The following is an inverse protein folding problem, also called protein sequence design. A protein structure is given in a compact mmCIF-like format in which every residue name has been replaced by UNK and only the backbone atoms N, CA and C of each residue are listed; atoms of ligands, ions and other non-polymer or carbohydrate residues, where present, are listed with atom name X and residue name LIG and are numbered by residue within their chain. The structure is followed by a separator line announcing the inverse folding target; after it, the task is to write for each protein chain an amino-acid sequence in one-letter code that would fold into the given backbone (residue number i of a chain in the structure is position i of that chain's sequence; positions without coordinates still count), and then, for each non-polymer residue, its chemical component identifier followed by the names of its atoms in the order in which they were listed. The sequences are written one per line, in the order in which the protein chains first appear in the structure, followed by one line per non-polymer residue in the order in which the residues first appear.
data_IF_918070467317
#
_entry.id   IF_918070467317
#
_cell.length_a   1.000
_cell.length_b   1.000
_cell.length_c   1.000
_cell.angle_alpha   90.00
_cell.angle_beta   90.00
_cell.angle_gamma   90.00
#
_symmetry.space_group_name_H-M   'P 1'
#
loop_
_entity.id
_entity.type
_entity.pdbx_description
1 polymer ?
#
# COMPACT_ATOMS: atom_id res chain seq x y z
N UNK A 1 -1.97 -25.61 17.00
CA UNK A 1 -2.65 -24.65 17.60
C UNK A 1 -3.80 -25.09 18.07
N UNK A 2 -3.79 -25.16 19.20
CA UNK A 2 -4.79 -26.16 20.36
C UNK A 2 -5.43 -24.54 20.69
N UNK A 3 -4.68 -23.69 21.44
CA UNK A 3 -5.89 -22.35 21.53
C UNK A 3 -6.16 -21.32 20.49
N UNK A 4 -6.99 -20.49 20.61
CA UNK A 4 -7.21 -19.46 19.11
C UNK A 4 -7.75 -18.12 19.80
N UNK A 5 -7.11 -17.06 19.12
CA UNK A 5 -8.07 -15.68 19.49
C UNK A 5 -8.15 -15.12 18.26
N UNK A 6 -9.44 -14.49 17.97
CA UNK A 6 -10.09 -14.08 17.01
C UNK A 6 -9.43 -12.21 16.89
N UNK A 7 -9.13 -11.63 15.43
CA UNK A 7 -8.93 -10.44 15.63
C UNK A 7 -10.02 -10.11 14.50
N UNK A 8 -11.71 -10.10 14.78
CA UNK A 8 -12.60 -9.50 13.73
C UNK A 8 -12.43 -8.32 13.29
N UNK A 9 -11.60 -7.64 13.80
CA UNK A 9 -11.81 -6.20 13.19
C UNK A 9 -10.20 -5.78 12.59
N UNK A 10 -9.43 -6.82 12.27
CA UNK A 10 -8.29 -6.43 11.50
C UNK A 10 -7.87 -5.28 11.99
N UNK A 11 -7.84 -4.94 13.07
CA UNK A 11 -6.76 -4.17 13.82
C UNK A 11 -5.73 -4.57 13.67
N UNK A 12 -4.37 -3.61 13.87
CA UNK A 12 -2.64 -4.24 14.21
C UNK A 12 -3.03 -4.45 15.69
N UNK A 13 -2.33 -5.74 15.88
CA UNK A 13 -2.08 -5.83 17.01
C UNK A 13 -0.55 -6.26 17.21
N UNK A 14 -0.09 -5.22 18.03
CA UNK A 14 0.90 -5.12 18.92
C UNK A 14 1.65 -6.48 19.58
N UNK A 15 0.81 -6.70 20.15
CA UNK A 15 1.54 -8.18 20.95
C UNK A 15 -0.01 -9.02 22.10
N UNK A 16 0.63 -10.25 22.70
CA UNK A 16 -0.53 -10.83 23.01
C UNK A 16 -0.33 -11.32 24.19
N UNK A 17 -1.44 -10.81 25.44
CA UNK A 17 -1.35 -11.69 26.93
C UNK A 17 -1.93 -12.72 26.56
N UNK A 18 -1.40 -13.97 27.15
CA UNK A 18 -2.11 -15.16 27.40
C UNK A 18 -1.71 -15.61 28.99
N UNK A 19 -2.79 -16.22 29.46
CA UNK A 19 -2.73 -16.60 31.15
C UNK A 19 -3.18 -18.32 31.28
N UNK A 20 -2.73 -18.92 31.97
CA UNK A 20 -3.36 -20.72 31.84
C UNK A 20 -3.48 -20.21 33.38
N UNK A 21 -4.59 -20.22 34.37
CA UNK A 21 -4.85 -20.17 35.76
C UNK A 21 -4.12 -21.47 35.98
N UNK A 22 -3.25 -21.38 37.87
CA UNK A 22 -3.00 -22.16 37.98
C UNK A 22 -1.96 -23.37 37.26
N UNK A 23 -1.79 -23.12 36.31
CA UNK A 23 -0.66 -24.05 35.17
C UNK A 23 0.36 -22.97 34.89
N UNK A 24 1.76 -23.59 35.54
CA UNK A 24 3.00 -22.38 34.68
C UNK A 24 3.37 -22.67 33.20
N UNK A 25 3.59 -21.68 32.74
CA UNK A 25 4.08 -22.26 31.70
C UNK A 25 5.54 -21.75 31.54
N UNK A 26 5.94 -22.76 30.46
CA UNK A 26 7.58 -23.28 29.99
C UNK A 26 7.63 -22.33 28.65
N UNK A 27 6.85 -22.69 27.55
CA UNK A 27 7.30 -22.31 26.64
C UNK A 27 5.88 -21.98 25.82
N UNK A 28 5.41 -20.91 24.81
CA UNK A 28 4.25 -20.36 24.11
C UNK A 28 4.83 -20.53 22.22
N UNK A 29 4.15 -21.51 21.72
CA UNK A 29 4.30 -21.63 20.35
C UNK A 29 3.17 -20.97 19.57
N UNK A 30 3.33 -19.44 18.63
CA UNK A 30 2.74 -19.19 18.36
C UNK A 30 2.69 -18.86 16.87
N UNK A 31 1.30 -18.94 16.31
CA UNK A 31 1.18 -18.68 14.75
C UNK A 31 0.27 -17.83 14.67
N UNK A 32 0.23 -16.97 13.06
CA UNK A 32 -1.01 -15.76 12.81
C UNK A 32 -1.13 -16.71 11.43
N UNK A 33 -2.20 -15.91 11.41
CA UNK A 33 -3.17 -16.11 9.80
C UNK A 33 -3.69 -14.63 9.34
N UNK A 34 -3.69 -14.50 7.79
CA UNK A 34 -4.69 -13.53 7.13
C UNK A 34 -5.95 -14.01 6.91
N UNK A 35 -6.54 -15.25 7.14
CA UNK A 35 -7.82 -15.93 7.12
C UNK A 35 -8.98 -16.15 8.03
N UNK A 36 -10.19 -16.33 8.37
CA UNK A 36 -10.50 -16.72 9.54
C UNK A 36 -10.44 -18.05 9.55
N UNK A 37 -10.22 -18.96 8.55
CA UNK A 37 -10.12 -20.07 8.92
C UNK A 37 -9.28 -20.71 8.06
N UNK A 38 -7.90 -20.78 8.24
CA UNK A 38 -6.60 -20.93 7.42
C UNK A 38 -5.92 -22.25 7.92
N UNK A 39 -5.76 -23.22 6.43
CA UNK A 39 -5.28 -23.83 6.20
C UNK A 39 -3.27 -24.03 6.16
N UNK A 40 -3.56 -23.16 6.74
CA UNK A 40 -1.62 -22.63 7.13
C UNK A 40 -1.29 -21.53 8.37
N UNK A 41 -0.49 -21.68 8.82
CA UNK A 41 -0.20 -20.67 9.57
C UNK A 41 1.02 -20.36 9.64
N UNK A 42 1.55 -18.49 9.74
CA UNK A 42 2.68 -18.48 9.66
C UNK A 42 3.70 -18.12 11.06
N UNK A 43 4.30 -17.72 11.10
CA UNK A 43 5.12 -17.54 12.48
C UNK A 43 5.59 -16.26 12.41
N UNK A 44 5.26 -15.19 13.01
CA UNK A 44 5.81 -14.02 13.57
C UNK A 44 6.74 -13.54 14.47
N UNK A 45 7.62 -13.35 13.65
CA UNK A 45 8.93 -12.68 14.79
C UNK A 45 8.48 -12.26 15.58
N UNK A 46 8.40 -12.22 17.06
CA UNK A 46 7.90 -11.63 18.32
C UNK A 46 9.12 -12.32 19.83
N UNK A 47 9.22 -11.26 20.62
CA UNK A 47 9.38 -11.78 22.05
C UNK A 47 8.68 -12.32 22.80
N UNK A 48 8.83 -13.14 23.58
CA UNK A 48 8.03 -14.13 24.26
C UNK A 48 8.64 -13.75 25.73
N UNK A 49 7.77 -13.27 26.76
CA UNK A 49 8.25 -12.84 28.18
C UNK A 49 7.22 -14.05 28.73
N UNK A 50 7.81 -14.57 30.06
CA UNK A 50 7.00 -15.89 30.68
C UNK A 50 7.42 -15.50 31.96
N UNK A 51 6.11 -15.23 32.90
CA UNK A 51 5.68 -15.68 34.80
C UNK A 51 5.30 -16.23 34.92
N UNK A 52 5.28 -17.19 35.41
CA UNK A 52 4.70 -18.02 36.20
C UNK A 52 3.79 -18.53 35.46
N UNK A 53 1.87 -18.27 35.49
CA UNK A 53 0.77 -18.75 34.80
C UNK A 53 0.92 -18.15 33.62
N UNK A 54 1.49 -16.52 33.29
CA UNK A 54 1.13 -16.18 32.39
C UNK A 54 2.30 -15.55 31.33
N UNK A 55 2.20 -15.25 30.05
CA UNK A 55 3.05 -15.03 29.25
C UNK A 55 2.34 -13.66 28.35
N UNK A 56 3.18 -12.99 27.84
CA UNK A 56 3.54 -11.79 27.12
C UNK A 56 4.27 -12.18 25.99
N UNK A 57 3.47 -11.88 24.54
CA UNK A 57 4.27 -11.95 23.46
C UNK A 57 4.02 -10.59 22.74
N UNK A 58 5.42 -9.78 22.09
CA UNK A 58 4.73 -8.69 21.44
C UNK A 58 5.62 -9.25 20.23
N UNK A 59 5.00 -8.60 19.31
CA UNK A 59 5.70 -8.68 17.65
C UNK A 59 6.55 -7.44 17.62
N UNK A 60 7.68 -8.14 16.90
CA UNK A 60 8.62 -7.24 16.38
C UNK A 60 7.94 -5.69 15.57
N UNK A 61 7.13 -6.09 14.62
CA UNK A 61 5.99 -5.25 14.24
C UNK A 61 5.29 -5.48 13.89
N UNK A 62 4.13 -4.81 14.59
CA UNK A 62 2.51 -4.58 14.33
C UNK A 62 1.78 -5.40 13.34
N UNK A 63 0.95 -6.40 13.39
CA UNK A 63 0.32 -6.13 12.02
C UNK A 63 -1.53 -6.68 12.15
N UNK A 64 -1.83 -6.83 11.42
CA UNK A 64 -3.04 -6.92 11.45
C UNK A 64 -3.70 -8.36 10.73
N UNK A 65 -2.67 -9.53 11.62
CA UNK A 65 -3.59 -10.94 11.31
C UNK A 65 -4.89 -10.88 12.26
N UNK A 66 -6.10 -11.78 11.10
CA UNK A 66 -7.18 -12.07 11.17
C UNK A 66 -7.31 -13.10 12.70
N UNK A 67 -6.36 -14.06 12.40
CA UNK A 67 -6.35 -15.49 13.47
C UNK A 67 -5.11 -15.45 14.26
N UNK A 68 -4.92 -15.86 15.24
CA UNK A 68 -3.75 -16.46 16.22
C UNK A 68 -3.99 -17.43 16.44
N UNK A 69 -3.33 -18.51 16.73
CA UNK A 69 -3.12 -19.94 17.52
C UNK A 69 -1.94 -20.20 18.38
N UNK A 70 -1.90 -20.84 19.20
CA UNK A 70 -1.23 -21.11 20.17
C UNK A 70 -1.29 -22.72 21.00
N UNK A 71 0.17 -23.44 20.78
CA UNK A 71 0.23 -24.44 21.38
C UNK A 71 1.16 -23.73 22.89
N UNK A 72 0.31 -24.12 23.94
CA UNK A 72 1.28 -23.67 25.21
C UNK A 72 2.01 -25.14 25.65
N UNK A 73 2.95 -24.67 26.18
CA UNK A 73 3.63 -25.97 26.68
C UNK A 73 4.12 -25.62 28.42
N UNK A 74 3.41 -26.43 29.48
CA UNK A 74 3.62 -26.24 30.66
C UNK A 74 4.95 -26.94 31.52
N UNK A 75 5.13 -25.89 32.34
CA UNK A 75 6.25 -26.60 33.40
C UNK A 75 6.17 -27.96 33.74
N UNK A 76 5.37 -28.71 33.96
CA UNK A 76 5.20 -29.88 34.63
C UNK A 76 4.36 -31.00 33.88
N UNK A 77 4.42 -30.50 32.10
CA UNK A 77 3.34 -31.58 31.90
C UNK A 77 2.27 -31.22 31.70
N UNK A 78 1.55 -30.91 32.84
CA UNK A 78 0.02 -30.43 33.08
C UNK A 78 -0.37 -29.55 32.16
N UNK A 79 -1.71 -30.06 31.64
CA UNK A 79 -2.49 -28.89 30.59
C UNK A 79 -3.16 -28.55 31.58
N UNK A 80 -3.55 -27.13 31.14
CA UNK A 80 -4.69 -26.21 31.60
C UNK A 80 -6.21 -27.25 31.80
N UNK A 81 -6.65 -26.97 33.34
CA UNK A 81 -8.15 -27.79 33.02
C UNK A 81 -9.36 -27.08 32.58
N UNK A 82 -9.22 -25.10 32.37
CA UNK A 82 -9.53 -24.46 31.33
C UNK A 82 -8.87 -23.67 30.41
N UNK A 83 -9.81 -23.26 29.74
CA UNK A 83 -9.16 -22.72 28.02
C UNK A 83 -8.63 -21.20 28.61
N UNK A 84 -6.69 -21.27 28.22
CA UNK A 84 -6.31 -19.96 28.18
C UNK A 84 -6.85 -18.78 28.10
N UNK A 85 -6.80 -18.22 28.95
CA UNK A 85 -7.46 -16.34 29.21
C UNK A 85 -6.35 -16.36 27.94
N UNK A 86 -6.99 -15.14 27.06
CA UNK A 86 -5.74 -14.49 26.24
C UNK A 86 -6.29 -13.09 25.59
N UNK A 87 -5.80 -12.19 25.52
CA UNK A 87 -6.19 -10.36 25.17
C UNK A 87 -4.99 -10.04 24.24
N UNK A 88 -5.92 -9.67 22.94
CA UNK A 88 -4.64 -8.76 22.06
C UNK A 88 -4.74 -7.07 22.43
N UNK A 89 -3.38 -6.74 22.54
CA UNK A 89 -2.74 -5.61 22.23
C UNK A 89 -2.74 -5.00 20.95
N UNK A 90 -3.72 -4.27 21.09
CA UNK A 90 -3.74 -3.28 19.49
C UNK A 90 -2.67 -1.94 19.58
N UNK A 91 -2.37 -2.14 18.28
CA UNK A 91 -1.94 -0.64 18.24
C UNK A 91 -2.86 0.97 17.99
N UNK A 92 -2.34 1.67 18.84
CA UNK A 92 -3.48 3.01 18.52
C UNK A 92 -3.12 3.80 17.47
N UNK A 93 -4.42 4.19 16.93
CA UNK A 93 -3.84 4.98 16.00
C UNK A 93 -3.74 6.54 16.60
N UNK A 94 -2.70 7.17 16.03
CA UNK A 94 -2.20 8.38 16.47
C UNK A 94 -3.03 9.57 16.27
N UNK A 95 -3.53 10.63 17.44
CA UNK A 95 -4.44 11.59 16.81
C UNK A 95 -3.89 12.16 15.88
N UNK A 96 -5.15 12.89 14.71
CA UNK A 96 -4.68 13.87 13.73
C UNK A 96 -3.76 15.06 13.50
N UNK A 97 -3.69 15.64 15.46
CA UNK A 97 -2.88 16.37 15.67
C UNK A 97 -1.75 16.16 15.82
N UNK A 98 -1.14 15.31 16.64
CA UNK A 98 0.14 14.72 16.74
C UNK A 98 0.77 14.73 15.13
N UNK A 99 -0.34 14.04 14.20
CA UNK A 99 0.32 13.57 12.73
C UNK A 99 0.88 14.50 12.61
N UNK A 100 -0.04 15.78 12.27
CA UNK A 100 0.11 17.31 11.65
C UNK A 100 1.51 17.86 12.43
N UNK A 101 1.59 17.49 13.61
CA UNK A 101 3.28 17.84 14.29
C UNK A 101 4.08 17.44 13.92
N UNK A 102 4.32 16.17 13.37
CA UNK A 102 5.48 15.24 13.46
C UNK A 102 5.29 15.60 11.88
N UNK A 103 4.56 15.46 10.57
CA UNK A 103 4.76 15.87 9.42
C UNK A 103 5.56 17.06 8.72
N UNK A 104 5.50 18.01 9.98
CA UNK A 104 5.85 19.46 10.03
C UNK A 104 7.55 19.58 9.97
N UNK A 105 8.18 18.03 10.70
CA UNK A 105 9.58 17.78 10.72
C UNK A 105 9.74 16.87 9.74
N UNK A 106 9.43 16.69 8.57
CA UNK A 106 9.67 15.82 7.53
C UNK A 106 9.34 16.42 5.75
N UNK A 107 9.98 15.21 5.02
CA UNK A 107 10.38 15.53 3.95
C UNK A 107 9.03 14.75 2.76
N UNK A 108 8.71 15.36 1.51
CA UNK A 108 7.68 14.61 1.12
C UNK A 108 8.17 15.45 -0.68
N UNK A 109 8.34 14.15 -1.57
CA UNK A 109 8.53 14.10 -3.14
C UNK A 109 7.24 13.63 -3.74
N UNK A 110 6.38 14.50 -4.25
CA UNK A 110 5.52 14.12 -5.07
C UNK A 110 5.74 13.95 -6.67
N UNK A 111 5.18 12.68 -7.21
CA UNK A 111 5.85 12.38 -8.58
C UNK A 111 4.48 11.95 -9.10
N UNK A 112 4.42 12.44 -10.46
CA UNK A 112 3.38 12.01 -11.38
C UNK A 112 4.06 12.27 -13.23
N UNK A 113 3.40 11.20 -13.95
CA UNK A 113 3.94 11.27 -15.07
C UNK A 113 2.42 11.60 -16.08
N UNK A 114 2.84 12.70 -16.70
CA UNK A 114 1.46 13.29 -17.54
C UNK A 114 2.00 13.64 -19.19
N UNK A 115 0.70 13.62 -19.34
CA UNK A 115 0.72 13.46 -21.38
C UNK A 115 -0.72 13.42 -21.94
N UNK A 116 -0.63 15.12 -22.38
CA UNK A 116 -2.10 15.22 -22.89
C UNK A 116 -3.43 15.48 -21.80
N UNK A 117 -2.84 15.97 -20.31
CA UNK A 117 -3.85 16.00 -19.61
C UNK A 117 -4.15 17.45 -18.82
N UNK A 118 -4.10 18.48 -19.83
CA UNK A 118 -4.12 19.86 -19.55
C UNK A 118 -5.37 20.37 -18.50
N UNK A 119 -6.66 19.75 -19.13
CA UNK A 119 -8.09 20.05 -18.27
C UNK A 119 -7.59 19.67 -17.21
N UNK A 120 -7.09 18.11 -16.41
CA UNK A 120 -7.30 17.81 -15.03
C UNK A 120 -5.91 18.29 -14.39
N UNK A 121 -5.15 19.11 -15.12
CA UNK A 121 -3.67 18.84 -14.07
C UNK A 121 -3.73 19.96 -13.17
N UNK A 122 -4.45 21.11 -13.12
CA UNK A 122 -4.49 22.02 -12.38
C UNK A 122 -5.38 21.78 -11.06
N UNK A 123 -6.09 21.15 -11.16
CA UNK A 123 -6.54 20.36 -10.15
C UNK A 123 -5.69 19.87 -9.13
N UNK A 124 -5.18 18.81 -9.67
CA UNK A 124 -4.16 17.85 -9.63
C UNK A 124 -2.89 18.72 -8.88
N UNK A 125 -2.18 19.25 -9.54
CA UNK A 125 -1.12 20.40 -9.00
C UNK A 125 -1.64 20.79 -7.32
N UNK A 126 -2.86 22.05 -7.83
CA UNK A 126 -2.96 22.36 -6.88
C UNK A 126 -3.30 21.40 -5.39
N UNK A 127 -4.38 20.08 -5.57
CA UNK A 127 -4.43 19.17 -4.03
C UNK A 127 -2.96 18.87 -4.08
N UNK A 128 -1.92 18.49 -4.79
CA UNK A 128 -0.71 18.34 -4.38
C UNK A 128 0.38 19.06 -3.28
N UNK A 129 -0.10 20.82 -4.01
CA UNK A 129 0.29 21.74 -2.83
C UNK A 129 -0.62 21.51 -1.66
N UNK A 130 -1.68 21.55 -1.63
CA UNK A 130 -2.50 21.67 -0.06
C UNK A 130 -1.90 20.28 0.63
N UNK A 131 -1.62 18.93 -0.01
CA UNK A 131 -1.33 18.23 0.62
C UNK A 131 0.58 18.20 1.34
N UNK A 132 1.13 18.67 0.43
CA UNK A 132 2.89 19.23 0.43
C UNK A 132 2.86 20.20 1.89
N UNK A 133 1.66 20.84 1.85
CA UNK A 133 1.92 22.11 2.72
C UNK A 133 1.74 21.70 4.70
N UNK A 134 1.37 20.36 4.33
CA UNK A 134 0.97 19.39 5.65
C UNK A 134 2.75 19.05 6.18
N UNK A 135 3.82 19.15 5.06
CA UNK A 135 5.18 18.98 5.51
C UNK A 135 5.87 20.29 5.62
N UNK A 136 6.83 19.73 6.34
CA UNK A 136 8.19 20.83 6.83
C UNK A 136 8.94 21.23 5.31
N UNK A 137 8.59 20.40 4.56
CA UNK A 137 9.09 20.71 2.74
C UNK A 137 8.81 19.73 2.04
N UNK A 138 8.12 20.16 0.97
CA UNK A 138 7.65 19.03 -0.07
C UNK A 138 8.34 20.00 -1.71
N UNK A 139 8.32 18.77 -2.55
CA UNK A 139 8.76 19.08 -4.26
C UNK A 139 7.39 18.30 -4.79
N UNK A 140 7.39 18.91 -6.09
CA UNK A 140 6.72 18.72 -6.98
C UNK A 140 7.82 17.84 -8.64
N UNK A 141 7.86 16.55 -8.70
CA UNK A 141 8.06 16.48 -10.05
C UNK A 141 7.19 16.03 -10.97
N UNK A 142 7.48 16.15 -12.17
CA UNK A 142 6.23 15.56 -12.93
C UNK A 142 7.16 15.20 -14.78
N UNK A 143 7.41 14.41 -15.06
CA UNK A 143 7.72 13.86 -16.34
C UNK A 143 6.68 14.30 -17.11
N UNK A 144 6.92 14.28 -18.12
CA UNK A 144 6.00 14.65 -19.38
C UNK A 144 6.72 14.47 -20.78
N UNK A 145 6.16 13.66 -21.39
CA UNK A 145 6.34 13.09 -22.54
C UNK A 145 4.99 13.34 -23.62
N UNK A 146 5.50 13.70 -25.08
CA UNK A 146 4.50 13.68 -26.47
C UNK A 146 3.34 14.08 -25.91
N UNK A 147 2.96 15.57 -25.08
CA UNK A 147 1.80 16.13 -25.22
C UNK A 147 1.22 16.56 -26.38
N UNK A 148 -0.04 16.80 -26.80
CA UNK A 148 -0.53 17.47 -28.06
C UNK A 148 -1.50 18.44 -27.31
N UNK A 149 -0.94 19.00 -26.39
CA UNK A 149 -2.49 19.86 -25.28
C UNK A 149 -1.09 21.17 -24.90
N UNK A 150 -2.03 21.43 -24.41
CA UNK A 150 -1.78 22.39 -23.12
C UNK A 150 -0.60 22.19 -22.21
N UNK A 151 -0.59 20.78 -21.39
CA UNK A 151 0.22 19.88 -20.45
C UNK A 151 1.41 20.94 -20.51
N UNK A 152 2.51 20.68 -21.40
CA UNK A 152 3.55 21.02 -21.34
C UNK A 152 3.96 22.96 -20.70
N UNK A 153 2.87 23.74 -21.72
CA UNK A 153 3.06 24.82 -21.45
C UNK A 153 2.15 25.38 -19.68
N UNK A 154 1.34 24.47 -19.55
CA UNK A 154 0.66 24.31 -17.58
C UNK A 154 2.07 24.16 -16.47
N UNK A 155 3.00 22.86 -16.91
CA UNK A 155 4.01 22.49 -16.43
C UNK A 155 4.84 23.72 -16.13
N UNK A 156 5.11 24.31 -17.65
CA UNK A 156 6.18 25.45 -17.30
C UNK A 156 5.85 26.82 -16.88
N UNK A 157 4.35 27.14 -16.65
CA UNK A 157 3.50 28.02 -15.85
C UNK A 157 3.81 27.43 -14.30
N UNK A 158 3.59 26.53 -13.54
CA UNK A 158 3.79 25.94 -12.16
C UNK A 158 4.99 25.83 -11.90
N UNK A 159 5.80 25.64 -12.91
CA UNK A 159 7.30 25.22 -11.83
C UNK A 159 8.10 26.66 -11.62
N UNK A 160 6.93 28.39 -11.46
CA UNK A 160 7.82 29.33 -12.42
C UNK A 160 8.02 29.77 -10.60
N UNK A 161 7.70 28.89 -9.47
CA UNK A 161 7.84 29.29 -8.19
C UNK A 161 8.64 28.18 -7.76
N UNK A 162 9.42 27.27 -8.33
CA UNK A 162 10.64 26.75 -7.92
C UNK A 162 9.89 25.58 -7.09
N UNK A 163 8.51 25.80 -6.98
CA UNK A 163 8.06 24.18 -6.25
C UNK A 163 8.02 22.75 -7.25
N UNK A 164 7.60 23.08 -8.48
CA UNK A 164 7.50 21.86 -9.47
C UNK A 164 8.65 22.31 -10.40
N UNK A 165 9.22 20.91 -10.78
CA UNK A 165 10.15 20.50 -11.50
C UNK A 165 9.99 19.33 -12.76
N UNK A 166 9.64 19.92 -13.72
CA UNK A 166 9.23 19.16 -14.95
C UNK A 166 10.63 18.49 -15.85
N UNK A 167 10.50 17.75 -15.95
CA UNK A 167 11.40 17.00 -17.16
C UNK A 167 10.03 16.59 -18.71
N UNK A 168 11.00 17.20 -19.68
CA UNK A 168 10.22 17.02 -20.87
C UNK A 168 11.00 16.31 -21.80
N UNK A 169 10.45 15.35 -22.19
CA UNK A 169 11.04 14.53 -23.28
C UNK A 169 10.12 14.23 -24.64
N UNK A 170 10.84 14.43 -26.03
CA UNK A 170 9.98 14.53 -27.16
C UNK A 170 10.47 12.63 -27.88
N UNK A 171 9.53 12.50 -28.75
CA UNK A 171 10.13 11.22 -29.79
C UNK A 171 9.80 9.79 -28.59
N UNK A 172 9.47 10.06 -27.27
CA UNK A 172 9.01 8.82 -26.25
C UNK A 172 8.30 7.65 -27.15
N UNK A 173 7.21 8.10 -27.67
CA UNK A 173 5.86 7.02 -28.35
C UNK A 173 6.05 6.86 -29.50
N UNK A 174 7.17 7.46 -30.21
CA UNK A 174 7.99 6.84 -31.41
C UNK A 174 8.63 5.19 -31.09
N UNK A 175 10.22 5.70 -29.83
CA UNK A 175 10.59 5.49 -29.21
C UNK A 175 10.16 3.68 -28.46
N UNK A 176 9.56 3.88 -28.10
CA UNK A 176 8.74 3.09 -26.69
C UNK A 176 7.09 3.17 -27.22
N UNK A 177 6.87 2.17 -28.62
CA UNK A 177 5.26 2.10 -29.20
C UNK A 177 4.48 1.59 -27.55
N UNK A 178 4.58 0.48 -27.33
CA UNK A 178 3.98 0.06 -25.75
C UNK A 178 3.79 1.05 -24.25
N UNK A 179 2.66 1.03 -24.17
CA UNK A 179 2.32 2.07 -23.16
C UNK A 179 2.80 2.25 -21.71
N UNK A 180 3.05 1.17 -21.37
CA UNK A 180 3.27 0.28 -20.26
C UNK A 180 4.78 0.30 -20.01
N UNK A 181 5.85 0.03 -21.17
CA UNK A 181 6.86 0.54 -21.21
C UNK A 181 7.47 1.96 -20.75
N UNK A 182 6.67 3.01 -21.89
CA UNK A 182 6.60 4.43 -21.49
C UNK A 182 6.29 4.81 -20.38
N UNK A 183 5.21 4.49 -19.35
CA UNK A 183 5.08 4.15 -18.00
C UNK A 183 6.07 4.08 -17.11
N UNK A 184 6.57 3.04 -17.24
CA UNK A 184 7.61 2.29 -16.85
C UNK A 184 8.92 3.64 -16.54
N UNK A 185 9.36 3.83 -18.39
CA UNK A 185 10.32 4.22 -18.32
C UNK A 185 10.04 6.25 -17.80
N UNK A 186 9.00 6.64 -17.97
CA UNK A 186 8.70 8.24 -17.17
C UNK A 186 8.52 8.10 -15.77
N UNK A 187 8.59 6.81 -14.97
CA UNK A 187 8.52 6.86 -13.31
C UNK A 187 9.93 6.07 -12.98
N UNK A 188 11.14 5.70 -13.86
CA UNK A 188 12.01 5.50 -13.47
C UNK A 188 12.74 6.57 -13.59
N UNK A 189 12.67 7.43 -14.97
CA UNK A 189 13.29 8.63 -15.08
C UNK A 189 13.24 9.86 -13.77
N UNK A 190 11.58 9.79 -13.04
CA UNK A 190 11.56 10.37 -12.19
C UNK A 190 12.41 10.13 -10.85
N UNK A 191 12.16 8.64 -10.78
CA UNK A 191 12.55 7.92 -9.56
C UNK A 191 14.67 8.45 -9.44
N UNK A 192 14.65 8.11 -10.59
CA UNK A 192 16.51 8.37 -10.64
C UNK A 192 16.24 9.90 -10.34
N UNK A 193 15.37 10.78 -11.03
CA UNK A 193 16.20 12.24 -10.48
C UNK A 193 15.78 12.45 -8.90
N UNK A 194 14.66 11.70 -8.56
CA UNK A 194 14.04 12.71 -7.08
C UNK A 194 14.97 11.61 -5.96
N UNK A 195 16.11 10.28 -6.35
CA UNK A 195 16.91 9.95 -5.63
C UNK A 195 18.28 10.44 -5.81
N UNK A 196 18.74 11.42 -6.78
CA UNK A 196 19.88 12.51 -6.81
C UNK A 196 19.74 13.50 -5.89
N UNK A 197 18.52 14.30 -5.46
CA UNK A 197 17.87 15.37 -4.90
C UNK A 197 18.21 15.19 -3.41
N UNK A 198 18.57 13.94 -3.06
CA UNK A 198 18.89 14.03 -1.49
C UNK A 198 17.47 12.95 -0.99
N UNK A 199 17.56 12.89 0.20
CA UNK A 199 16.45 11.70 1.41
C UNK A 199 15.10 13.03 1.91
N UNK A 200 14.43 11.90 1.14
CA UNK A 200 13.06 12.56 1.07
C UNK A 200 12.44 11.06 2.49
N UNK A 201 11.58 11.23 3.92
CA UNK A 201 11.08 10.49 4.57
C UNK A 201 10.11 9.76 3.67
N UNK A 202 9.35 10.89 2.69
CA UNK A 202 8.45 9.77 2.00
C UNK A 202 8.25 10.51 0.29
N UNK A 203 8.18 9.70 -0.22
CA UNK A 203 7.78 9.79 -1.67
C UNK A 203 5.87 9.26 -2.24
N UNK A 204 5.21 10.34 -2.86
CA UNK A 204 4.19 10.11 -3.37
C UNK A 204 3.87 9.93 -4.74
N UNK A 205 3.69 8.65 -5.38
CA UNK A 205 2.82 9.00 -6.80
C UNK A 205 1.32 9.65 -6.58
N UNK A 206 1.20 9.97 -7.53
CA UNK A 206 -0.21 10.73 -7.96
C UNK A 206 -0.08 10.82 -9.75
N UNK A 207 -1.46 9.83 -10.14
CA UNK A 207 -1.58 10.33 -11.09
C UNK A 207 -2.42 12.26 -11.96
N UNK A 208 -1.66 12.71 -12.81
CA UNK A 208 -2.44 13.78 -13.02
C UNK A 208 -3.51 13.92 -14.05
N UNK A 209 -4.51 12.87 -13.60
CA UNK A 209 -5.67 13.01 -14.63
C UNK A 209 -6.80 13.07 -13.90
N UNK A 210 -6.92 13.96 -12.76
CA UNK A 210 -7.56 14.21 -12.06
C UNK A 210 -8.42 13.92 -10.73
N UNK A 211 -7.99 12.42 -10.50
CA UNK A 211 -8.28 11.54 -9.52
C UNK A 211 -7.59 11.98 -7.92
N UNK A 212 -6.75 12.42 -8.44
CA UNK A 212 -5.89 13.47 -7.03
C UNK A 212 -6.44 14.49 -7.45
N UNK A 213 -7.19 15.31 -6.93
CA UNK A 213 -8.22 16.50 -7.03
C UNK A 213 -8.83 16.99 -6.35
N UNK A 214 -9.87 18.22 -6.30
CA UNK A 214 -10.79 18.44 -5.29
C UNK A 214 -11.77 17.53 -4.65
N UNK A 215 -12.33 16.64 -5.07
CA UNK A 215 -12.74 15.73 -4.15
C UNK A 215 -11.83 14.86 -3.31
N UNK A 216 -10.52 14.52 -3.43
CA UNK A 216 -9.33 14.08 -2.76
C UNK A 216 -9.27 14.98 -1.07
N UNK A 217 -9.97 13.91 -0.39
CA UNK A 217 -9.84 14.35 1.28
C UNK A 217 -8.66 14.46 1.70
N UNK A 218 -8.47 15.02 2.10
CA UNK A 218 -6.99 15.72 3.24
C UNK A 218 -6.85 14.81 4.86
N UNK A 219 -8.37 14.48 5.12
CA UNK A 219 -7.92 14.26 5.98
C UNK A 219 -8.11 12.38 5.86
N UNK A 220 -8.40 12.05 4.82
CA UNK A 220 -8.36 10.66 4.41
C UNK A 220 -6.49 10.00 3.94
N UNK A 221 -6.28 11.38 3.20
CA UNK A 221 -4.21 11.57 3.32
C UNK A 221 -3.70 11.35 4.43
N UNK A 222 -3.89 11.69 5.69
CA UNK A 222 -3.57 12.30 6.92
C UNK A 222 -3.47 11.01 7.81
N UNK A 223 -5.01 10.34 7.60
CA UNK A 223 -4.89 9.01 8.26
C UNK A 223 -3.66 7.82 7.68
N UNK A 224 -3.46 8.01 7.08
CA UNK A 224 -2.35 7.08 6.17
C UNK A 224 -0.89 7.31 7.58
N UNK A 225 -0.67 8.47 8.49
CA UNK A 225 0.27 8.49 8.89
C UNK A 225 -0.48 8.16 10.55
N UNK A 226 -1.42 7.65 10.94
CA UNK A 226 -1.88 7.38 12.12
C UNK A 226 -1.19 5.99 12.56
N UNK A 227 -0.73 5.15 11.15
CA UNK A 227 -0.32 3.67 11.76
C UNK A 227 1.00 3.98 10.94
N UNK A 228 1.74 4.91 10.94
CA UNK A 228 3.57 4.80 9.90
C UNK A 228 4.26 3.62 10.09
N UNK A 229 3.94 3.26 11.60
CA UNK A 229 5.08 2.55 11.62
C UNK A 229 4.33 1.02 11.10
N UNK A 230 3.38 0.33 10.87
CA UNK A 230 3.26 -0.73 10.44
C UNK A 230 3.16 -1.01 8.23
N UNK A 231 3.09 -0.07 8.16
CA UNK A 231 3.37 0.19 6.62
C UNK A 231 5.05 0.72 5.91
N UNK A 232 5.31 0.23 4.87
CA UNK A 232 5.88 0.70 4.24
C UNK A 232 5.88 1.26 2.44
N UNK A 233 4.78 1.00 2.07
CA UNK A 233 3.85 1.97 0.97
C UNK A 233 2.15 1.51 1.06
N UNK A 234 1.55 2.56 1.09
CA UNK A 234 0.41 2.55 1.21
C UNK A 234 -0.51 3.04 -0.24
N UNK A 235 -1.81 2.64 -0.41
CA UNK A 235 -2.77 2.93 -1.23
C UNK A 235 -3.93 3.37 -0.98
N UNK A 236 -4.78 4.26 -1.71
CA UNK A 236 -6.53 4.68 -1.31
C UNK A 236 -7.26 3.31 -1.76
N UNK A 237 -8.19 3.33 -1.46
CA UNK A 237 -9.11 2.44 -2.34
C UNK A 237 -9.90 3.59 -3.15
N UNK A 238 -10.41 2.68 -3.92
CA UNK A 238 -11.38 3.84 -4.84
C UNK A 238 -13.00 3.96 -4.67
N UNK A 239 -13.69 4.68 -4.79
CA UNK A 239 -15.17 4.64 -5.02
C UNK A 239 -15.96 4.99 -6.23
N UNK A 240 -16.41 4.52 -6.62
CA UNK A 240 -17.52 3.61 -5.81
C UNK A 240 -16.88 1.64 -5.74
N UNK A 241 -16.58 1.80 -6.54
CA UNK A 241 -15.06 0.30 -6.99
C UNK A 241 -13.78 0.75 -6.80
N UNK A 242 -12.67 -0.15 -6.73
CA UNK A 242 -11.76 0.05 -7.20
C UNK A 242 -10.87 0.06 -8.04
N UNK A 243 -10.81 1.09 -8.51
CA UNK A 243 -10.20 1.46 -10.18
C UNK A 243 -9.08 0.83 -10.89
N UNK A 244 -8.21 0.80 -10.12
CA UNK A 244 -6.58 -0.39 -10.18
C UNK A 244 -6.11 -1.41 -10.30
N UNK A 245 -7.39 -2.42 -10.87
CA UNK A 245 -7.41 -3.36 -10.56
C UNK A 245 -6.27 -4.26 -11.83
N UNK A 246 -5.96 -3.81 -12.51
CA UNK A 246 -4.37 -4.22 -13.43
C UNK A 246 -3.32 -3.74 -11.97
N UNK A 247 -3.15 -3.39 -10.99
CA UNK A 247 -2.31 -2.90 -10.21
C UNK A 247 -2.51 -3.58 -8.79
N UNK A 248 -3.71 -4.53 -8.74
CA UNK A 248 -3.97 -4.89 -7.70
C UNK A 248 -3.83 -6.52 -7.66
N UNK A 249 -2.72 -6.71 -6.23
CA UNK A 249 -2.79 -8.21 -6.03
C UNK A 249 -3.01 -8.25 -4.67
N UNK A 250 -4.09 -8.73 -3.94
CA UNK A 250 -4.86 -9.59 -3.39
C UNK A 250 -4.93 -11.11 -3.41
N UNK A 251 -4.39 -11.42 -2.38
CA UNK A 251 -4.68 -13.18 -2.33
C UNK A 251 -5.70 -13.63 -2.28
N UNK A 252 -6.68 -13.29 -1.87
CA UNK A 252 -7.98 -13.41 -2.14
C UNK A 252 -8.71 -13.27 -3.06
N UNK A 253 -8.94 -11.64 -3.73
CA UNK A 253 -9.45 -11.49 -4.39
C UNK A 253 -8.91 -11.23 -6.12
N UNK A 254 -7.58 -10.82 -5.91
CA UNK A 254 -7.08 -10.48 -7.45
C UNK A 254 -5.43 -11.19 -7.22
N UNK A 255 -5.38 -12.68 -7.19
CA UNK A 255 -3.78 -13.11 -6.90
C UNK A 255 -2.77 -12.88 -8.06
N UNK A 256 -3.76 -12.82 -9.22
CA UNK A 256 -2.89 -12.64 -10.59
C UNK A 256 -3.12 -11.95 -11.25
N UNK A 257 -2.40 -11.51 -12.38
CA UNK A 257 -2.57 -10.46 -13.68
C UNK A 257 -3.95 -10.91 -14.07
N UNK A 258 -5.05 -10.30 -13.60
CA UNK A 258 -6.25 -10.53 -14.09
C UNK A 258 -6.73 -10.61 -15.78
N UNK A 259 -6.24 -9.48 -16.62
CA UNK A 259 -5.16 -9.24 -18.33
C UNK A 259 -5.46 -10.60 -18.25
N UNK A 260 -4.54 -11.52 -18.21
CA UNK A 260 -3.58 -12.70 -18.50
C UNK A 260 -4.85 -13.95 -17.90
N UNK A 261 -5.03 -13.72 -16.82
CA UNK A 261 -6.42 -14.73 -16.60
C UNK A 261 -7.65 -14.89 -17.06
N UNK A 262 -8.14 -13.54 -17.71
CA UNK A 262 -9.03 -13.20 -18.48
C UNK A 262 -9.00 -13.68 -19.78
N UNK A 263 -7.96 -13.48 -20.31
CA UNK A 263 -7.40 -14.07 -22.22
C UNK A 263 -7.34 -15.65 -21.61
N UNK A 264 -6.46 -16.28 -20.82
CA UNK A 264 -6.00 -17.80 -21.09
C UNK A 264 -6.51 -18.80 -20.00
N UNK A 265 -7.44 -18.45 -19.03
CA UNK A 265 -8.32 -19.04 -17.90
C UNK A 265 -9.82 -19.20 -18.68
N UNK A 266 -10.42 -18.09 -18.67
CA UNK A 266 -11.90 -17.51 -18.85
C UNK A 266 -12.32 -17.96 -20.46
N UNK A 267 -11.13 -17.26 -21.32
CA UNK A 267 -12.06 -17.39 -22.63
C UNK A 267 -11.94 -18.03 -23.25
N UNK A 268 -12.21 -19.62 -22.77
CA UNK A 268 -12.27 -20.53 -23.93
C UNK A 268 -14.10 -20.77 -24.56
N UNK A 269 -14.98 -19.68 -24.16
CA UNK A 269 -16.37 -19.67 -24.53
C UNK A 269 -17.22 -18.06 -24.88
N UNK A 270 -16.65 -17.32 -24.22
CA UNK A 270 -17.42 -16.19 -24.34
C UNK A 270 -17.16 -14.61 -24.95
N UNK A 271 -15.89 -14.57 -25.05
CA UNK A 271 -15.50 -13.53 -25.71
C UNK A 271 -15.37 -11.84 -25.20
N UNK A 272 -16.08 -12.46 -23.50
CA UNK A 272 -15.71 -11.11 -22.27
C UNK A 272 -15.16 -11.59 -21.43
N UNK A 273 -14.10 -12.91 -21.36
CA UNK A 273 -13.97 -13.20 -20.19
C UNK A 273 -12.58 -12.05 -19.59
N UNK A 274 -11.87 -10.80 -19.97
CA UNK A 274 -11.35 -10.13 -18.97
C UNK A 274 -12.41 -8.79 -18.33
N UNK A 275 -13.66 -8.54 -19.12
CA UNK A 275 -14.15 -8.03 -18.41
C UNK A 275 -15.54 -8.46 -16.99
N UNK A 276 -15.15 -9.69 -17.33
CA UNK A 276 -15.95 -10.63 -16.73
C UNK A 276 -15.40 -11.02 -14.80
N UNK A 277 -13.88 -11.27 -15.75
CA UNK A 277 -13.13 -11.31 -14.56
C UNK A 277 -12.75 -10.69 -13.63
N UNK A 278 -12.55 -9.21 -14.10
CA UNK A 278 -12.35 -8.04 -13.63
C UNK A 278 -13.31 -7.25 -12.74
N UNK A 279 -14.64 -7.75 -12.86
CA UNK A 279 -16.02 -7.68 -12.29
C UNK A 279 -16.31 -8.84 -11.17
N UNK A 280 -15.58 -9.71 -11.32
CA UNK A 280 -15.48 -10.15 -9.61
C UNK A 280 -14.30 -10.31 -9.12
N UNK A 281 -13.34 -9.49 -8.90
CA UNK A 281 -12.29 -8.82 -8.83
C UNK A 281 -12.30 -7.31 -7.56
N UNK A 282 -13.35 -7.07 -7.32
CA UNK A 282 -14.10 -5.78 -7.16
C UNK A 282 -13.76 -5.59 -5.57
N UNK A 283 -12.81 -4.94 -5.11
CA UNK A 283 -13.06 -3.95 -3.61
C UNK A 283 -13.90 -2.73 -3.68
N UNK A 284 -14.38 -2.37 -2.82
CA UNK A 284 -15.34 -1.51 -2.66
C UNK A 284 -14.95 -1.08 -1.00
N UNK A 285 -15.05 0.15 -0.37
CA UNK A 285 -14.90 0.92 0.92
C UNK A 285 -15.78 0.10 1.93
N UNK A 286 -16.92 -0.24 1.45
CA UNK A 286 -17.66 -1.01 2.61
C UNK A 286 -17.88 -2.44 2.62
N UNK A 287 -16.99 -3.02 1.89
CA UNK A 287 -16.89 -4.86 1.78
C UNK A 287 -15.35 -4.90 2.69
N UNK A 288 -14.59 -3.80 3.12
CA UNK A 288 -13.42 -4.02 3.92
C UNK A 288 -13.52 -4.29 5.40
N UNK A 289 -13.08 -4.63 6.29
CA UNK A 289 -13.26 -4.82 7.69
C UNK A 289 -11.85 -3.75 8.29
N UNK A 290 -11.07 -3.24 7.50
CA UNK A 290 -9.75 -2.72 7.96
C UNK A 290 -9.27 -2.71 6.69
N UNK A 291 -7.81 -1.92 7.41
CA UNK A 291 -6.28 -2.40 6.01
C UNK A 291 -6.13 -3.01 5.58
N UNK A 292 -5.88 -3.22 4.37
CA UNK A 292 -6.33 -4.42 3.42
C UNK A 292 -4.57 -4.59 2.97
N UNK A 293 -4.03 -5.93 3.52
CA UNK A 293 -2.12 -6.42 2.90
C UNK A 293 -2.70 -6.36 1.38
N UNK A 294 -1.74 -5.88 0.92
CA UNK A 294 -1.75 -6.52 -0.76
C UNK A 294 -0.49 -6.74 -1.02
N UNK A 295 0.14 -7.55 -2.04
CA UNK A 295 1.36 -7.86 -2.67
C UNK A 295 1.38 -6.32 -4.15
N UNK A 296 0.54 -5.81 -4.34
CA UNK A 296 0.63 -4.75 -5.11
C UNK A 296 -0.94 -4.09 -5.26
N UNK A 297 -0.79 -2.49 -5.53
CA UNK A 297 -1.86 -1.84 -5.00
C UNK A 297 -1.62 -0.41 -6.09
N UNK A 298 -2.40 0.29 -6.57
CA UNK A 298 -2.52 1.71 -7.09
C UNK A 298 -3.70 2.35 -6.79
N UNK A 299 -4.46 3.08 -7.75
CA UNK A 299 -5.53 3.46 -7.85
C UNK A 299 -5.84 4.97 -8.07
N UNK A 300 -4.66 5.82 -8.58
CA UNK A 300 -4.20 7.12 -8.76
C UNK A 300 -3.71 7.59 -8.19
N UNK A 301 -3.11 6.66 -6.51
CA UNK A 301 -2.18 7.21 -5.75
C UNK A 301 -1.67 6.21 -4.87
N UNK A 302 0.14 6.80 -4.58
CA UNK A 302 0.96 5.72 -3.98
C UNK A 302 1.53 6.19 -3.25
N UNK A 303 1.54 6.33 -1.56
CA UNK A 303 2.23 6.76 -0.68
C UNK A 303 3.36 5.72 0.00
N UNK A 304 4.74 6.09 -0.73
CA UNK A 304 5.64 4.96 0.44
C UNK A 304 6.50 6.18 1.36
N UNK A 305 7.75 4.99 2.01
CA UNK A 305 8.56 5.54 2.71
C UNK A 305 9.69 6.00 1.95
N UNK A 306 10.44 6.83 2.05
CA UNK A 306 11.59 7.11 0.86
C UNK A 306 12.65 6.02 0.93
N UNK A 307 12.96 5.47 2.07
CA UNK A 307 13.89 4.52 2.66
C UNK A 307 14.03 3.31 1.84
N UNK A 308 12.62 2.76 1.20
CA UNK A 308 12.23 1.54 0.33
C UNK A 308 12.47 2.15 -1.17
N UNK A 309 12.19 3.29 -1.39
CA UNK A 309 12.00 3.37 -3.07
C UNK A 309 12.96 3.08 -4.10
N UNK A 310 14.24 3.19 -3.30
CA UNK A 310 15.31 3.01 -4.29
C UNK A 310 15.41 1.15 -4.48
N UNK A 311 14.53 0.28 -3.76
CA UNK A 311 15.26 -1.22 -3.82
C UNK A 311 14.42 -1.66 -4.89
N UNK A 312 13.33 -0.65 -5.99
CA UNK A 312 12.96 -1.13 -6.68
C UNK A 312 13.05 -0.61 -8.24
N UNK A 313 12.61 -1.28 -9.71
CA UNK A 313 12.25 -0.39 -10.44
C UNK A 313 11.31 -0.60 -11.04
N UNK A 314 11.04 0.07 -11.99
CA UNK A 314 9.59 -0.42 -12.88
C UNK A 314 9.60 -0.86 -13.95
N UNK A 315 8.77 -1.83 -14.69
CA UNK A 315 8.87 -2.73 -15.81
C UNK A 315 7.65 -2.46 -16.23
N UNK A 316 7.69 -1.86 -17.58
CA UNK A 316 6.10 -2.50 -18.23
C UNK A 316 6.06 -3.11 -19.02
N UNK A 317 7.72 -4.46 -19.62
CA UNK A 317 6.90 -5.01 -20.24
C UNK A 317 7.80 -6.47 -19.54
N UNK A 318 7.48 -7.68 -19.77
CA UNK A 318 7.68 -8.74 -19.18
C UNK A 318 7.19 -9.73 -20.52
N UNK A 319 8.39 -10.59 -20.85
CA UNK A 319 8.48 -11.08 -21.95
C UNK A 319 8.06 -10.95 -23.53
N UNK A 320 8.32 -10.07 -23.39
CA UNK A 320 7.68 -8.84 -24.53
C UNK A 320 6.22 -8.22 -24.77
N UNK A 321 5.55 -9.07 -23.26
CA UNK A 321 4.19 -8.13 -22.90
C UNK A 321 3.89 -7.17 -22.11
N UNK A 322 2.98 -6.29 -22.21
CA UNK A 322 2.30 -5.19 -21.26
C UNK A 322 2.36 -5.93 -20.37
N UNK A 323 2.49 -5.26 -19.07
CA UNK A 323 2.23 -5.80 -17.75
C UNK A 323 2.05 -4.20 -16.98
N UNK A 324 1.22 -4.25 -15.95
CA UNK A 324 0.86 -3.21 -15.04
C UNK A 324 2.06 -3.37 -14.65
N UNK A 325 3.31 -1.88 -14.38
CA UNK A 325 4.72 -1.56 -13.84
C UNK A 325 4.42 -1.42 -12.57
N UNK A 326 3.62 -1.24 -11.85
CA UNK A 326 3.36 -1.03 -10.30
C UNK A 326 3.45 -2.96 -9.98
N UNK A 327 3.57 -3.49 -10.46
CA UNK A 327 3.55 -4.88 -9.92
C UNK A 327 4.88 -5.47 -10.05
N UNK A 328 5.69 -5.59 -10.95
CA UNK A 328 7.21 -5.74 -10.82
C UNK A 328 8.10 -4.93 -9.86
N UNK A 329 7.70 -3.52 -9.67
CA UNK A 329 7.89 -2.57 -8.79
C UNK A 329 7.92 -3.08 -7.47
N UNK A 330 6.63 -3.23 -7.10
CA UNK A 330 5.97 -3.78 -5.67
C UNK A 330 6.75 -5.02 -5.03
N UNK A 331 7.24 -6.48 -6.63
CA UNK A 331 7.36 -7.86 -6.04
C UNK A 331 8.90 -7.08 -5.57
N UNK A 332 9.57 -6.48 -6.15
CA UNK A 332 11.13 -6.04 -5.64
C UNK A 332 11.10 -5.32 -4.02
N UNK A 333 10.26 -4.20 -4.25
CA UNK A 333 10.15 -3.67 -2.68
C UNK A 333 9.53 -5.05 -1.62
N UNK A 334 8.91 -5.97 -1.65
CA UNK A 334 8.52 -6.94 -1.00
C UNK A 334 9.45 -7.83 -1.11
N UNK A 335 10.73 -8.14 -2.01
CA UNK A 335 11.41 -8.80 -1.66
C UNK A 335 12.65 -8.17 -0.82
N UNK A 336 12.71 -6.92 -0.82
CA UNK A 336 13.20 -6.22 0.41
C UNK A 336 12.62 -6.31 1.77
N UNK A 337 11.46 -6.39 1.92
CA UNK A 337 10.68 -7.06 3.59
C UNK A 337 9.76 -5.81 3.36
N UNK A 338 9.21 -4.90 2.17
CA UNK A 338 8.60 -4.21 2.57
C UNK A 338 7.01 -4.90 2.64
N UNK A 339 6.19 -3.94 3.38
CA UNK A 339 4.98 -3.74 3.38
C UNK A 339 3.98 -2.95 2.97
N UNK A 340 2.64 -3.44 2.48
CA UNK A 340 2.20 -2.76 1.59
C UNK A 340 0.69 -3.05 1.64
N UNK A 341 -0.31 -1.77 1.86
CA UNK A 341 -1.58 -2.24 2.00
C UNK A 341 -2.20 -0.67 1.37
N UNK A 342 -3.93 -1.27 1.14
CA UNK A 342 -4.62 -0.52 1.04
C UNK A 342 -5.15 -0.12 2.26
N UNK A 343 -5.03 1.88 2.19
CA UNK A 343 -5.74 2.21 3.74
C UNK A 343 -7.16 2.66 3.07
N UNK A 344 -8.22 1.93 4.14
CA UNK A 344 -9.43 2.06 3.57
C UNK A 344 -10.49 3.64 4.26
N UNK A 345 -9.73 4.64 4.42
CA UNK A 345 -9.67 6.04 4.94
C UNK A 345 -9.94 7.07 4.01
N UNK A 346 -8.35 6.02 3.15
CA UNK A 346 -7.72 6.90 2.01
C UNK A 346 -8.35 6.65 0.65
N UNK A 347 -9.34 7.37 0.05
CA UNK A 347 -10.91 7.29 -1.15
C UNK A 347 -10.18 8.35 -2.48
N UNK A 348 -9.90 7.58 -3.42
CA UNK A 348 -10.09 8.08 -4.59
C UNK A 348 -11.42 7.87 -5.42
N UNK A 349 -11.89 9.43 -5.71
CA UNK A 349 -13.57 9.42 -6.64
C UNK A 349 -12.82 8.75 -7.58
N UNK A 350 -13.87 7.94 -8.34
CA UNK A 350 -13.69 8.19 -10.21
C UNK A 350 -14.79 8.71 -10.18
N UNK A 351 -14.92 9.40 -11.12
CA UNK A 351 -15.19 10.22 -11.88
C UNK A 351 -17.16 9.88 -12.09
#
# INVERSE_FOLDING_TARGET
MKHRLANDSNAFVRGITLRTPGVAIRDVRIGAARVVDPLAWDTPPCRLRIDGDSAEITFHRPDNWARFGFDIVSVDGRQPEVAPQGGLHLLAERPLDEVRQRLRGQRIAFLGTARSCAKALPASINKLRELGSLFGSHEIHVYENDSNDETGALLDHYARDGLLHAIREQGVAERMPLRTERLAYGRNRLLDHVLQRGDFDYICWADLDGLVGDRFSTDGFLSNFQLDAVWDAVFPLSWPLYYDIWALREDSICPHDYVWDGQHRLNAVLHAGKEIHAATQQLAPGRVAGWVPVRSAFGGFGLYKGAIVAQGRYTGLVDGREVCEHVPYHALLQQAGARLYLNPRCITHIA
#
